data_IF_600496470495
#
_entry.id   IF_600496470495
#
_cell.length_a   1.000
_cell.length_b   1.000
_cell.length_c   1.000
_cell.angle_alpha   90.00
_cell.angle_beta   90.00
_cell.angle_gamma   90.00
#
_symmetry.space_group_name_H-M   'P 1'
#
loop_
_entity.id
_entity.type
_entity.pdbx_description
1 polymer ?
#
# COMPACT_ATOMS: atom_id res chain seq x y z
N UNK A 1 16.95 -13.04 1.35
CA UNK A 1 15.62 -12.75 1.51
C UNK A 1 15.69 -11.83 2.08
N UNK A 2 15.31 -10.46 1.58
CA UNK A 2 15.22 -8.89 1.83
C UNK A 2 13.70 -9.14 2.71
N UNK A 3 13.69 -8.83 4.10
CA UNK A 3 12.72 -8.65 4.96
C UNK A 3 11.66 -7.57 4.10
N UNK A 4 10.47 -7.85 3.38
CA UNK A 4 9.99 -6.63 2.60
C UNK A 4 9.71 -6.09 3.95
N UNK A 5 10.05 -4.22 3.61
CA UNK A 5 9.95 -3.46 4.92
C UNK A 5 8.59 -3.26 4.82
N UNK A 6 8.12 -2.86 5.90
CA UNK A 6 6.75 -2.63 6.14
C UNK A 6 5.37 -2.08 5.46
N UNK A 7 6.36 -0.70 4.59
CA UNK A 7 5.11 -0.51 3.57
C UNK A 7 4.72 -1.25 2.46
N UNK A 8 5.46 -1.49 2.35
CA UNK A 8 5.54 -2.75 1.07
C UNK A 8 4.48 -3.82 1.11
N UNK A 9 5.10 -4.67 2.65
CA UNK A 9 3.96 -5.78 3.45
C UNK A 9 2.45 -5.15 3.41
N UNK A 10 2.10 -3.52 3.88
CA UNK A 10 0.87 -2.60 3.69
C UNK A 10 0.05 -3.14 2.38
N UNK A 11 1.08 -2.52 1.18
CA UNK A 11 0.64 -2.55 -0.14
C UNK A 11 0.17 -4.10 -0.10
N UNK A 12 1.30 -4.66 -0.19
CA UNK A 12 0.79 -6.32 -0.61
C UNK A 12 -0.60 -6.41 -0.09
N UNK A 13 -0.91 -6.42 1.44
CA UNK A 13 -2.00 -6.88 1.94
C UNK A 13 -3.28 -5.85 1.33
N UNK A 14 -3.45 -4.60 1.28
CA UNK A 14 -4.19 -4.12 0.97
C UNK A 14 -4.31 -4.52 -0.87
N UNK A 15 -3.90 -5.02 -1.36
CA UNK A 15 -4.01 -5.07 -3.19
C UNK A 15 -4.45 -6.72 -3.03
N UNK A 16 -3.97 -7.37 -2.15
CA UNK A 16 -4.15 -8.95 -2.02
C UNK A 16 -5.23 -9.64 -1.33
N UNK A 17 -5.92 -8.75 -0.48
CA UNK A 17 -7.16 -9.35 0.22
C UNK A 17 -8.24 -8.38 -0.81
N UNK A 18 -9.66 -8.87 -0.41
CA UNK A 18 -10.61 -8.07 -0.67
C UNK A 18 -11.02 -6.77 -0.38
N UNK A 19 -10.23 -6.22 0.27
CA UNK A 19 -10.15 -4.87 0.23
C UNK A 19 -9.85 -4.22 -0.71
N UNK A 20 -9.22 -4.64 -2.03
CA UNK A 20 -9.32 -4.18 -2.90
C UNK A 20 -9.96 -3.90 -3.70
N UNK A 21 -11.11 -4.48 -3.41
CA UNK A 21 -12.57 -3.88 -4.40
C UNK A 21 -13.25 -2.53 -3.74
N UNK A 22 -12.79 -2.29 -2.17
CA UNK A 22 -13.17 -1.17 -1.31
C UNK A 22 -12.72 0.17 -1.82
N UNK A 23 -11.13 0.15 -2.34
CA UNK A 23 -10.62 0.86 -2.81
C UNK A 23 -10.69 1.99 -3.75
N UNK A 24 -10.56 3.36 -3.92
CA UNK A 24 -10.78 3.97 -4.52
C UNK A 24 -10.03 4.03 -5.54
N UNK A 25 -10.21 4.38 -7.26
CA UNK A 25 -9.30 4.20 -8.20
C UNK A 25 -7.86 5.04 -8.08
N UNK A 26 -7.70 6.48 -7.51
CA UNK A 26 -6.43 6.74 -7.29
C UNK A 26 -5.82 6.10 -6.07
N UNK A 27 -6.74 5.72 -5.02
CA UNK A 27 -5.91 5.15 -4.35
C UNK A 27 -5.42 3.77 -4.52
N UNK A 28 -5.88 2.81 -5.42
CA UNK A 28 -5.48 1.55 -6.07
C UNK A 28 -3.84 1.99 -7.28
N UNK A 29 -4.56 3.13 -7.81
CA UNK A 29 -3.36 3.80 -8.42
C UNK A 29 -1.98 4.23 -7.77
N UNK A 30 -1.98 4.20 -6.77
CA UNK A 30 -1.16 4.93 -5.79
C UNK A 30 -0.39 3.73 -5.42
N UNK A 31 -0.91 2.97 -4.84
CA UNK A 31 -0.35 1.49 -4.24
C UNK A 31 0.20 0.74 -4.96
N UNK A 32 -0.33 0.98 -6.40
CA UNK A 32 0.49 -0.20 -7.51
C UNK A 32 1.74 0.86 -7.72
N UNK A 33 1.70 2.29 -7.76
CA UNK A 33 2.76 2.94 -8.44
C UNK A 33 3.76 3.02 -7.24
N UNK A 34 3.52 2.90 -6.33
CA UNK A 34 4.38 2.37 -4.98
C UNK A 34 5.15 1.35 -4.72
N UNK A 35 4.38 0.32 -5.15
CA UNK A 35 4.72 -1.33 -5.29
C UNK A 35 6.06 -1.18 -6.27
N UNK A 36 5.56 -0.54 -7.51
CA UNK A 36 6.75 -0.55 -8.65
C UNK A 36 7.53 0.12 -8.44
N UNK A 37 7.70 1.78 -7.79
CA UNK A 37 8.43 2.62 -7.23
C UNK A 37 9.59 1.34 -6.58
N UNK A 38 9.24 0.89 -5.14
CA UNK A 38 9.79 -0.24 -3.93
C UNK A 38 11.04 -0.87 -4.98
N UNK A 39 10.62 -1.33 -6.21
CA UNK A 39 11.48 -2.14 -6.76
C UNK A 39 12.93 -1.43 -7.63
N UNK A 40 12.98 -0.13 -7.96
CA UNK A 40 14.11 0.39 -8.21
C UNK A 40 14.89 1.17 -7.21
N UNK A 41 13.80 2.15 -6.47
CA UNK A 41 14.32 3.32 -5.35
C UNK A 41 13.17 3.10 -4.35
N UNK A 42 13.61 3.65 -3.48
CA UNK A 42 12.99 4.39 -1.81
C UNK A 42 12.15 4.93 -1.83
N UNK A 43 11.22 5.10 -1.05
CA UNK A 43 9.60 5.32 -0.92
C UNK A 43 10.12 6.85 -0.49
N UNK A 44 9.61 7.90 -0.51
CA UNK A 44 10.23 9.45 -0.11
C UNK A 44 8.83 9.41 1.58
N UNK A 45 8.51 10.30 2.39
CA UNK A 45 8.35 10.66 4.02
C UNK A 45 6.69 10.62 3.37
N UNK A 46 6.05 11.27 2.29
CA UNK A 46 4.97 11.62 1.58
C UNK A 46 4.01 10.60 0.93
N UNK A 47 4.94 9.93 0.46
CA UNK A 47 4.30 8.56 -0.26
C UNK A 47 4.29 7.11 1.32
N UNK A 48 5.41 7.57 2.04
CA UNK A 48 4.89 6.33 2.67
C UNK A 48 3.43 7.21 3.88
N UNK A 49 3.11 8.40 4.21
CA UNK A 49 1.96 8.86 4.73
C UNK A 49 0.91 8.62 3.98
N UNK A 50 0.68 8.71 2.87
CA UNK A 50 -0.48 8.33 1.88
C UNK A 50 -0.55 6.92 2.01
N UNK A 51 0.15 5.94 2.16
CA UNK A 51 -0.38 4.31 2.03
C UNK A 51 -0.44 4.13 3.64
N UNK A 52 0.13 4.69 4.82
CA UNK A 52 -0.50 4.71 6.31
C UNK A 52 -1.89 5.23 6.38
N UNK A 53 -1.93 6.58 5.42
CA UNK A 53 -3.62 6.68 5.57
C UNK A 53 -4.24 5.75 5.04
N UNK A 54 -4.00 5.37 4.46
CA UNK A 54 -4.76 4.37 3.25
C UNK A 54 -5.38 3.15 4.05
N UNK A 55 -3.96 2.67 4.38
CA UNK A 55 -4.51 1.63 5.59
C UNK A 55 -5.36 1.52 6.05
N UNK A 56 -5.13 2.53 7.10
CA UNK A 56 -5.78 3.45 8.29
C UNK A 56 -7.40 3.08 7.74
N UNK A 57 -7.48 4.01 6.53
CA UNK A 57 -9.41 4.15 6.01
C UNK A 57 -9.82 2.41 6.14
N UNK A 58 -8.99 1.69 5.13
CA UNK A 58 -9.20 0.23 5.38
C UNK A 58 -9.03 -0.81 5.84
N UNK A 59 -8.46 -0.40 7.04
CA UNK A 59 -7.74 -1.83 8.45
C UNK A 59 -9.34 -2.13 8.47
N UNK A 60 -10.29 -1.65 8.94
CA UNK A 60 -11.66 -2.25 9.71
C UNK A 60 -12.35 -3.33 8.45
N UNK A 61 -11.72 -2.94 7.28
CA UNK A 61 -12.05 -4.67 6.40
C UNK A 61 -10.79 -5.64 6.37
N UNK A 62 -9.78 -5.78 7.28
CA UNK A 62 -9.05 -6.53 7.28
C UNK A 62 -9.17 -7.85 8.20
N UNK A 63 -10.35 -7.48 9.31
CA UNK A 63 -10.65 -8.39 10.75
C UNK A 63 -11.07 -9.58 10.48
#
# INVERSE_FOLDING_TARGET
MSADSEPIRIIRLLLGSEVSNYLESGERLHLVTYLQKTQSESLDEKELEIIQRIFRKYKKYLS
#
